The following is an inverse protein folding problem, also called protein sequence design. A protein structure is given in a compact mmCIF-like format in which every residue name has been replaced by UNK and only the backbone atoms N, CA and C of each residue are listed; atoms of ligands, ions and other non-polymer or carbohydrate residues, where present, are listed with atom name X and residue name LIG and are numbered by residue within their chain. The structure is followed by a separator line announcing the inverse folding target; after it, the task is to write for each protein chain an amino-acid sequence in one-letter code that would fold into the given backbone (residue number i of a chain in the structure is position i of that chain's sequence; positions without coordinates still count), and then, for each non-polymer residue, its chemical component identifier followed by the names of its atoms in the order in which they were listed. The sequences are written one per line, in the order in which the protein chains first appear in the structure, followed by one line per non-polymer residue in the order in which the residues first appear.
data_IF_665043508617
#
_entry.id   IF_665043508617
#
_cell.length_a   1.000
_cell.length_b   1.000
_cell.length_c   1.000
_cell.angle_alpha   90.00
_cell.angle_beta   90.00
_cell.angle_gamma   90.00
#
_symmetry.space_group_name_H-M   'P 1'
#
loop_
_entity.id
_entity.type
_entity.pdbx_description
1 polymer ?
#
# COMPACT_ATOMS: atom_id res chain seq x y z
N UNK A 1 37.91 11.62 -56.71
CA UNK A 1 36.99 11.88 -55.08
C UNK A 1 36.52 13.18 -55.06
N UNK A 2 35.59 13.33 -55.15
CA UNK A 2 34.85 15.17 -54.92
C UNK A 2 33.81 15.19 -55.53
N UNK A 3 32.61 14.15 -55.09
CA UNK A 3 31.36 14.29 -55.32
C UNK A 3 30.64 13.78 -54.14
N UNK A 4 31.21 13.72 -52.96
CA UNK A 4 30.52 13.22 -51.54
C UNK A 4 30.00 14.28 -50.58
N UNK A 5 30.96 15.39 -50.86
CA UNK A 5 31.28 16.06 -50.06
C UNK A 5 30.02 17.57 -50.19
N UNK A 6 29.44 17.40 -51.45
CA UNK A 6 28.71 18.29 -51.73
C UNK A 6 27.08 18.37 -51.61
N UNK A 7 27.18 16.61 -51.27
CA UNK A 7 25.83 16.09 -50.73
C UNK A 7 25.23 16.63 -49.26
N UNK A 8 26.26 15.71 -48.79
CA UNK A 8 25.86 16.09 -47.09
C UNK A 8 25.92 17.80 -46.85
N UNK A 9 26.78 18.71 -47.54
CA UNK A 9 26.49 20.27 -47.12
C UNK A 9 24.98 20.49 -47.75
N UNK A 10 24.47 20.15 -49.10
CA UNK A 10 22.96 20.74 -49.37
C UNK A 10 22.23 19.93 -48.15
N UNK A 11 21.63 18.96 -47.13
CA UNK A 11 21.72 18.00 -46.50
C UNK A 11 21.42 19.08 -45.21
N UNK A 12 22.38 19.66 -44.81
CA UNK A 12 22.49 20.33 -43.60
C UNK A 12 21.86 21.59 -43.74
N UNK A 13 21.87 22.11 -44.91
CA UNK A 13 21.56 23.42 -45.50
C UNK A 13 19.75 23.24 -45.36
N UNK A 14 19.04 22.23 -45.77
CA UNK A 14 17.76 22.38 -45.85
C UNK A 14 17.04 21.66 -44.67
N UNK A 15 17.65 21.08 -43.48
CA UNK A 15 17.56 21.04 -41.74
C UNK A 15 17.20 22.32 -41.08
N UNK A 16 18.11 23.45 -41.71
CA UNK A 16 18.33 24.71 -40.80
C UNK A 16 17.34 25.78 -41.16
N UNK A 17 16.42 25.55 -42.32
CA UNK A 17 15.30 27.01 -42.69
C UNK A 17 14.84 26.97 -41.26
N UNK A 18 14.79 28.33 -40.68
CA UNK A 18 14.01 28.54 -39.58
C UNK A 18 12.45 29.06 -40.45
N UNK A 19 11.13 27.91 -40.15
CA UNK A 19 10.16 27.98 -40.50
C UNK A 19 10.06 29.49 -39.37
N UNK A 20 9.66 30.45 -39.96
CA UNK A 20 8.89 31.45 -39.10
C UNK A 20 7.52 31.12 -38.18
N UNK A 21 7.32 30.48 -37.20
CA UNK A 21 6.80 30.42 -36.15
C UNK A 21 6.23 31.27 -35.51
N UNK A 22 7.03 32.62 -35.42
CA UNK A 22 6.58 33.98 -34.55
C UNK A 22 5.59 34.79 -35.56
N UNK A 23 5.54 34.22 -36.46
CA UNK A 23 3.59 35.45 -37.11
C UNK A 23 3.03 34.25 -36.68
N UNK A 24 2.63 32.73 -36.47
CA UNK A 24 1.92 32.25 -36.34
C UNK A 24 1.14 31.99 -34.54
N UNK A 25 2.44 32.46 -33.40
CA UNK A 25 2.10 32.73 -31.99
C UNK A 25 1.40 34.01 -31.72
N UNK A 26 1.66 34.94 -31.90
CA UNK A 26 1.59 36.26 -32.44
C UNK A 26 0.10 36.95 -32.27
N UNK A 27 -0.51 35.84 -33.07
CA UNK A 27 -2.65 36.19 -33.33
C UNK A 27 -3.01 35.20 -32.73
N UNK A 28 -2.39 34.39 -31.79
CA UNK A 28 -3.56 33.16 -30.68
C UNK A 28 -3.17 33.78 -29.17
N UNK A 29 -2.22 34.39 -28.95
CA UNK A 29 -1.87 35.16 -27.65
C UNK A 29 -2.85 36.07 -26.88
N UNK A 30 -3.43 36.72 -28.01
CA UNK A 30 -4.19 38.43 -27.31
C UNK A 30 -5.95 37.48 -26.81
N UNK A 31 -6.21 36.11 -27.62
CA UNK A 31 -7.35 35.83 -27.34
C UNK A 31 -7.73 34.96 -25.51
N UNK A 32 -6.93 34.68 -25.30
CA UNK A 32 -6.68 34.03 -23.94
C UNK A 32 -7.26 34.86 -22.44
N UNK A 33 -7.84 36.03 -22.99
CA UNK A 33 -7.71 36.76 -21.88
C UNK A 33 -9.75 37.65 -21.56
N UNK A 34 -9.86 37.03 -21.81
CA UNK A 34 -11.76 37.30 -21.86
C UNK A 34 -12.81 36.18 -21.49
N UNK A 35 -12.26 34.93 -20.82
CA UNK A 35 -13.27 33.74 -20.60
C UNK A 35 -12.73 33.42 -19.24
N UNK A 36 -13.80 34.10 -18.43
CA UNK A 36 -13.50 33.19 -16.78
C UNK A 36 -13.60 31.91 -16.58
N UNK A 37 -14.54 31.40 -17.43
CA UNK A 37 -14.42 29.88 -17.03
C UNK A 37 -13.28 28.87 -18.13
N UNK A 38 -12.57 29.52 -18.93
CA UNK A 38 -11.37 29.42 -19.58
C UNK A 38 -10.08 29.54 -18.82
N UNK A 39 -10.08 30.58 -18.20
CA UNK A 39 -9.26 30.95 -16.59
C UNK A 39 -9.05 30.05 -16.01
N UNK A 40 -10.40 29.51 -15.27
CA UNK A 40 -10.88 28.50 -13.99
C UNK A 40 -10.32 27.18 -14.94
N UNK A 41 -9.69 26.98 -15.55
CA UNK A 41 -9.63 25.27 -16.49
C UNK A 41 -8.08 25.60 -16.83
N UNK A 42 -7.52 26.26 -16.85
CA UNK A 42 -6.08 26.70 -17.36
C UNK A 42 -4.97 27.11 -16.17
N UNK A 43 -5.22 26.20 -15.06
CA UNK A 43 -4.64 26.48 -13.78
C UNK A 43 -2.93 26.22 -13.81
N UNK A 44 -2.68 25.62 -14.32
CA UNK A 44 -1.22 24.55 -14.36
C UNK A 44 -0.61 24.16 -15.56
N UNK A 45 0.47 25.04 -15.95
CA UNK A 45 0.93 24.76 -17.11
C UNK A 45 1.79 23.52 -16.88
N UNK A 46 1.89 22.62 -18.40
CA UNK A 46 2.70 21.60 -18.09
C UNK A 46 4.05 21.59 -17.91
N UNK A 47 5.09 21.16 -17.12
CA UNK A 47 6.99 21.29 -16.66
C UNK A 47 7.20 20.20 -15.90
N UNK A 48 8.10 19.34 -16.82
CA UNK A 48 9.43 18.41 -16.61
C UNK A 48 9.77 19.27 -15.26
N UNK A 49 11.10 18.26 -14.45
CA UNK A 49 12.05 18.77 -13.66
C UNK A 49 13.30 18.81 -15.08
N UNK A 50 14.02 19.83 -14.67
CA UNK A 50 15.34 20.42 -15.69
C UNK A 50 16.36 19.70 -14.59
N UNK A 51 16.77 18.87 -15.80
CA UNK A 51 18.47 17.95 -15.41
C UNK A 51 19.22 19.39 -15.54
N UNK A 52 19.50 20.83 -16.35
CA UNK A 52 20.43 21.42 -16.21
C UNK A 52 20.01 22.01 -14.89
N UNK A 53 19.57 21.76 -13.80
CA UNK A 53 19.35 22.38 -12.39
C UNK A 53 19.90 21.51 -11.53
N UNK A 54 20.83 20.61 -12.08
CA UNK A 54 21.43 18.99 -11.28
C UNK A 54 20.48 18.05 -10.63
N UNK A 55 21.13 17.10 -10.14
CA UNK A 55 20.40 15.72 -9.70
C UNK A 55 19.79 16.33 -8.23
N UNK A 56 18.55 16.22 -8.29
CA UNK A 56 17.58 16.43 -6.81
C UNK A 56 16.31 15.61 -6.87
N UNK A 57 16.48 14.42 -6.08
CA UNK A 57 15.15 13.69 -6.45
C UNK A 57 14.07 13.85 -5.82
N UNK A 58 13.92 15.26 -4.65
CA UNK A 58 12.81 15.67 -4.20
C UNK A 58 12.32 16.97 -4.79
N UNK A 59 13.21 17.53 -5.43
CA UNK A 59 12.44 18.40 -6.50
C UNK A 59 12.25 18.11 -8.04
N UNK A 60 12.56 16.51 -8.03
CA UNK A 60 12.64 15.58 -9.08
C UNK A 60 10.59 15.37 -8.85
N UNK A 61 10.87 14.45 -7.97
CA UNK A 61 9.19 13.92 -7.49
C UNK A 61 8.03 15.45 -7.69
N UNK A 62 8.92 16.31 -6.64
CA UNK A 62 7.64 17.57 -6.84
C UNK A 62 7.58 17.74 -7.87
N UNK A 63 8.17 18.17 -8.95
CA UNK A 63 7.56 18.10 -10.23
C UNK A 63 6.29 17.21 -10.89
N UNK A 64 6.34 16.27 -10.12
CA UNK A 64 5.46 15.21 -11.38
C UNK A 64 4.13 15.49 -10.77
N UNK A 65 3.95 16.44 -10.13
CA UNK A 65 2.29 17.26 -10.04
C UNK A 65 2.09 18.37 -11.10
N UNK A 66 2.90 18.21 -11.88
CA UNK A 66 3.17 19.50 -13.14
C UNK A 66 3.14 18.75 -14.54
N UNK A 67 3.84 16.98 -14.37
CA UNK A 67 4.59 16.15 -15.44
C UNK A 67 3.38 15.46 -16.36
N UNK A 68 2.37 15.23 -15.63
CA UNK A 68 1.19 14.80 -16.63
C UNK A 68 0.53 13.34 -16.32
N UNK A 69 -0.38 12.78 -16.90
CA UNK A 69 -0.68 11.48 -16.34
C UNK A 69 -0.38 11.00 -15.16
N UNK A 70 -0.19 9.83 -15.14
CA UNK A 70 0.18 9.26 -13.80
C UNK A 70 1.33 9.50 -12.91
N UNK A 71 2.30 10.41 -13.45
CA UNK A 71 3.41 11.31 -12.62
C UNK A 71 2.53 12.52 -11.51
N UNK A 72 1.15 12.76 -12.21
CA UNK A 72 0.59 13.87 -11.53
C UNK A 72 -0.32 12.89 -10.36
N UNK A 73 -0.88 11.96 -10.87
CA UNK A 73 -1.31 11.13 -9.72
C UNK A 73 -0.30 10.62 -8.87
N UNK A 74 0.84 10.70 -8.61
CA UNK A 74 1.77 10.23 -7.75
C UNK A 74 2.61 11.42 -7.14
N UNK A 75 1.83 12.49 -7.81
CA UNK A 75 2.20 13.93 -6.85
C UNK A 75 1.34 14.15 -6.00
N UNK A 76 -0.11 14.12 -6.62
CA UNK A 76 -1.23 13.92 -5.60
C UNK A 76 -1.11 12.80 -4.60
N UNK A 77 -1.09 11.88 -4.73
CA UNK A 77 -0.85 10.84 -3.77
C UNK A 77 0.36 11.38 -2.58
N UNK A 78 1.35 11.91 -2.99
CA UNK A 78 1.97 12.45 -1.65
C UNK A 78 1.48 13.53 -0.91
N UNK A 79 0.52 14.39 -1.48
CA UNK A 79 -0.22 15.84 -0.89
C UNK A 79 -1.01 15.37 -0.50
N UNK A 80 -1.90 13.90 -0.66
CA UNK A 80 -3.17 13.78 0.17
C UNK A 80 -2.60 12.53 1.74
N UNK A 81 -1.73 11.85 1.35
CA UNK A 81 -1.21 11.32 2.68
C UNK A 81 -0.17 12.42 3.39
N UNK A 82 0.20 13.35 2.80
CA UNK A 82 0.89 14.59 3.56
C UNK A 82 0.09 15.10 4.75
N UNK A 83 -1.37 15.37 4.00
CA UNK A 83 -2.83 15.51 4.67
C UNK A 83 -3.10 14.83 5.58
N UNK A 84 -2.84 13.66 5.40
CA UNK A 84 -3.13 12.05 6.33
C UNK A 84 -2.31 12.95 7.42
N UNK A 85 -1.19 12.80 6.91
CA UNK A 85 -0.02 12.88 8.58
C UNK A 85 -0.17 14.23 9.41
N UNK A 86 -0.75 14.91 8.28
CA UNK A 86 -0.98 16.43 9.25
C UNK A 86 -2.15 16.37 10.21
N UNK A 87 -3.15 15.61 9.52
CA UNK A 87 -4.48 15.51 10.16
C UNK A 87 -4.07 14.47 11.63
N UNK A 88 -3.50 13.24 11.52
CA UNK A 88 -2.71 12.52 12.48
C UNK A 88 -2.41 13.21 13.71
N UNK A 89 -1.74 14.73 13.55
CA UNK A 89 -1.15 15.25 14.49
C UNK A 89 -1.65 16.30 15.04
N UNK A 90 -3.16 16.77 14.91
CA UNK A 90 -3.99 17.32 15.36
C UNK A 90 -4.39 16.50 16.86
N UNK A 91 -5.19 17.45 17.88
CA UNK A 91 -6.18 16.55 18.74
C UNK A 91 -6.85 15.81 18.44
N UNK A 92 -7.04 14.78 19.50
CA UNK A 92 -8.41 13.72 19.70
C UNK A 92 -8.86 13.90 20.75
N UNK A 93 -10.07 13.44 21.30
CA UNK A 93 -10.36 13.40 21.78
C UNK A 93 -10.08 11.92 22.72
N UNK A 94 -10.03 11.58 24.28
CA UNK A 94 -9.23 10.31 24.25
C UNK A 94 -10.52 9.35 24.10
N UNK A 95 -9.95 8.11 23.93
CA UNK A 95 -10.69 6.49 23.91
C UNK A 95 -11.38 6.14 24.91
N UNK A 96 -11.16 6.75 25.94
CA UNK A 96 -11.18 6.34 27.70
C UNK A 96 -11.51 5.00 28.17
N UNK A 97 -12.75 4.71 27.50
CA UNK A 97 -13.85 3.70 27.48
C UNK A 97 -13.50 2.66 26.67
N UNK A 98 -12.55 2.72 25.92
CA UNK A 98 -12.11 1.29 24.75
C UNK A 98 -11.01 0.18 25.76
N UNK A 99 -11.16 -0.41 26.50
CA UNK A 99 -10.63 -1.70 26.75
C UNK A 99 -9.42 -2.28 26.04
N UNK A 100 -10.06 -2.50 24.60
CA UNK A 100 -9.34 -2.81 23.86
C UNK A 100 -8.41 -2.30 23.17
N UNK A 101 -7.01 -2.27 23.75
CA UNK A 101 -5.93 -1.58 23.39
C UNK A 101 -5.31 -1.55 21.68
N UNK A 102 -6.14 -2.76 20.63
CA UNK A 102 -5.96 -2.61 19.62
C UNK A 102 -6.82 -1.89 18.95
N UNK A 103 -7.96 -1.69 19.27
CA UNK A 103 -8.98 -0.25 18.81
C UNK A 103 -9.25 1.15 19.14
N UNK A 104 -7.97 0.98 20.26
CA UNK A 104 -8.55 2.37 21.01
C UNK A 104 -8.02 3.46 19.74
N UNK A 105 -8.30 4.50 20.11
CA UNK A 105 -8.03 5.87 19.42
C UNK A 105 -6.53 5.69 19.49
N UNK A 106 -5.42 6.45 19.07
CA UNK A 106 -4.38 6.54 19.69
C UNK A 106 -3.67 7.95 18.72
N UNK A 107 -4.56 8.47 17.65
CA UNK A 107 -4.29 10.04 17.02
C UNK A 107 -5.12 10.55 16.20
N UNK A 108 -5.56 11.89 15.93
CA UNK A 108 -6.00 12.61 15.22
C UNK A 108 -6.90 11.89 13.93
N UNK A 109 -5.50 11.10 13.21
CA UNK A 109 -6.28 10.52 12.16
C UNK A 109 -6.08 9.00 11.82
N UNK A 110 -6.68 8.34 11.88
CA UNK A 110 -6.69 6.66 11.88
C UNK A 110 -6.28 6.46 10.40
N UNK A 111 -4.87 6.22 9.86
CA UNK A 111 -4.72 5.44 8.67
C UNK A 111 -4.42 4.16 8.95
N UNK A 112 -5.94 3.35 8.04
CA UNK A 112 -5.84 2.28 7.07
C UNK A 112 -4.79 1.62 6.06
N UNK A 113 -4.04 0.89 6.34
CA UNK A 113 -2.84 0.31 5.00
C UNK A 113 -3.47 -1.00 5.14
N UNK A 114 -3.95 -1.08 3.50
CA UNK A 114 -3.97 -2.10 2.95
C UNK A 114 -3.10 -2.96 1.99
N UNK A 115 -2.49 -4.38 1.74
CA UNK A 115 -2.10 -4.81 0.92
C UNK A 115 -2.25 -6.11 0.53
N UNK A 116 -2.15 -6.28 -0.84
CA UNK A 116 -1.91 -7.61 -1.35
C UNK A 116 -0.83 -8.80 -0.73
N UNK A 117 -1.20 -10.11 -0.66
CA UNK A 117 0.24 -10.78 -0.37
C UNK A 117 1.46 -10.95 -1.24
N UNK A 118 1.30 -10.34 -2.05
CA UNK A 118 2.79 -10.36 -3.33
C UNK A 118 3.40 -9.10 -2.81
N UNK A 119 2.89 -8.14 -2.03
CA UNK A 119 3.76 -6.69 -1.05
C UNK A 119 4.21 -7.51 -0.09
N UNK A 120 4.18 -8.54 0.55
CA UNK A 120 4.94 -9.15 1.32
C UNK A 120 5.95 -9.78 0.71
N UNK A 121 5.57 -11.07 -0.31
CA UNK A 121 6.57 -11.29 -1.23
C UNK A 121 7.64 -10.67 -1.68
N UNK A 122 7.18 -9.13 -2.03
CA UNK A 122 8.26 -9.08 -2.46
C UNK A 122 9.58 -7.83 -1.59
N UNK A 123 10.20 -6.94 -1.67
CA UNK A 123 10.94 -5.71 -0.79
C UNK A 123 9.94 -4.93 -0.11
N UNK A 124 8.76 -4.84 -0.82
CA UNK A 124 7.61 -3.55 -0.40
C UNK A 124 7.55 -4.02 1.04
N UNK A 125 7.65 -5.71 1.64
CA UNK A 125 7.66 -5.85 2.98
C UNK A 125 8.69 -4.92 4.10
N UNK A 126 9.65 -4.60 3.56
CA UNK A 126 10.63 -3.73 4.22
C UNK A 126 10.00 -2.08 4.82
N UNK A 127 9.66 -1.91 3.58
CA UNK A 127 8.85 -0.70 3.49
C UNK A 127 7.77 -0.17 4.31
N UNK A 128 6.75 -1.42 4.34
CA UNK A 128 5.41 -1.90 5.32
C UNK A 128 6.19 -1.91 6.93
N UNK A 129 7.07 -3.17 6.91
CA UNK A 129 7.71 -2.97 8.07
C UNK A 129 8.02 -1.65 8.42
N UNK A 130 8.59 -0.77 8.03
CA UNK A 130 9.14 0.94 8.52
C UNK A 130 7.81 1.34 9.11
N UNK A 131 7.24 1.53 8.11
CA UNK A 131 5.63 2.14 8.34
C UNK A 131 5.11 1.42 9.95
N UNK A 132 5.16 0.46 10.34
CA UNK A 132 4.59 -0.28 11.15
C UNK A 132 4.90 -0.48 12.49
N UNK A 133 6.65 -0.61 12.63
CA UNK A 133 8.18 0.25 13.62
C UNK A 133 7.79 0.94 14.32
N UNK A 134 7.31 1.98 13.43
CA UNK A 134 7.50 3.58 13.80
C UNK A 134 6.09 3.91 14.29
N UNK A 135 4.90 3.16 14.09
CA UNK A 135 3.50 3.45 14.53
C UNK A 135 2.86 4.96 13.67
N UNK A 136 3.20 4.14 12.50
CA UNK A 136 2.86 5.81 11.40
C UNK A 136 1.39 5.23 10.61
N UNK A 137 0.88 4.02 10.91
CA UNK A 137 -0.25 3.66 10.59
C UNK A 137 -1.17 2.98 11.57
N UNK A 138 -1.96 2.74 12.19
CA UNK A 138 -2.94 2.38 12.82
C UNK A 138 -3.78 1.17 12.71
N UNK A 139 -4.11 0.52 11.28
CA UNK A 139 -4.35 -0.76 11.35
C UNK A 139 -4.36 -1.43 9.76
N UNK A 140 -3.72 -2.48 10.05
CA UNK A 140 -3.43 -3.44 8.52
C UNK A 140 -4.64 -4.36 8.33
N UNK A 141 -4.72 -4.31 6.51
CA UNK A 141 -5.51 -5.37 6.18
C UNK A 141 -4.59 -6.24 5.21
N UNK A 142 -4.73 -7.74 5.18
CA UNK A 142 -3.81 -8.26 4.05
C UNK A 142 -4.59 -9.64 4.60
N UNK A 143 -3.86 -10.36 2.86
CA UNK A 143 -4.78 -11.21 2.45
C UNK A 143 -3.50 -12.44 3.43
N UNK A 144 -3.76 -13.86 3.33
CA UNK A 144 -2.78 -14.50 4.01
C UNK A 144 -1.52 -15.34 3.96
N UNK A 145 -1.46 -14.91 2.47
CA UNK A 145 0.10 -14.85 1.67
C UNK A 145 0.74 -13.88 2.03
N UNK A 146 -0.33 -12.17 2.90
CA UNK A 146 0.75 -11.71 3.49
C UNK A 146 1.19 -11.82 4.54
N UNK A 147 0.35 -12.67 5.37
CA UNK A 147 1.01 -13.05 6.94
C UNK A 147 1.74 -14.07 6.97
N UNK A 148 1.56 -14.61 6.41
CA UNK A 148 2.32 -15.97 6.26
C UNK A 148 3.93 -15.89 5.47
N UNK A 149 4.04 -15.26 4.45
CA UNK A 149 5.20 -14.90 3.90
C UNK A 149 6.14 -13.72 4.80
N UNK A 150 5.48 -13.10 5.63
CA UNK A 150 6.43 -12.42 6.19
C UNK A 150 6.86 -13.14 7.63
N UNK A 151 6.11 -14.37 8.15
CA UNK A 151 7.31 -14.62 9.41
C UNK A 151 7.52 -15.98 8.31
N UNK A 152 7.48 -16.83 7.14
CA UNK A 152 8.55 -17.47 6.69
C UNK A 152 9.42 -16.52 5.94
N UNK A 153 9.51 -15.68 5.92
CA UNK A 153 11.32 -14.50 5.49
C UNK A 153 11.36 -14.65 6.73
N UNK A 154 11.29 -15.15 7.99
CA UNK A 154 12.04 -14.93 9.18
C UNK A 154 13.13 -15.81 9.47
N UNK A 155 12.24 -17.25 8.67
CA UNK A 155 12.83 -18.47 8.68
C UNK A 155 13.84 -18.87 7.91
N UNK A 156 13.34 -18.46 6.60
CA UNK A 156 14.48 -18.69 5.51
C UNK A 156 13.82 -17.68 4.14
N UNK A 157 14.82 -17.49 3.09
CA UNK A 157 15.06 -16.77 2.63
C UNK A 157 14.09 -16.28 1.29
N UNK A 158 13.68 -15.83 0.26
CA UNK A 158 12.93 -15.94 -0.84
C UNK A 158 13.70 -15.44 -2.02
N UNK A 159 13.68 -15.47 -3.19
CA UNK A 159 14.77 -15.43 -4.05
C UNK A 159 14.20 -14.54 -5.75
N UNK A 160 14.97 -13.92 -6.25
CA UNK A 160 14.69 -13.32 -7.34
C UNK A 160 14.57 -14.66 -8.36
N UNK A 161 13.99 -14.48 -9.58
CA UNK A 161 13.44 -15.54 -10.44
C UNK A 161 13.03 -14.79 -11.88
N UNK A 162 12.69 -15.47 -12.84
CA UNK A 162 12.00 -14.67 -14.06
C UNK A 162 10.50 -15.40 -14.22
N UNK A 163 9.90 -14.39 -14.80
CA UNK A 163 8.27 -14.44 -14.69
C UNK A 163 7.70 -16.08 -15.95
N UNK A 164 8.87 -16.42 -16.64
CA UNK A 164 8.43 -17.16 -17.70
C UNK A 164 9.49 -18.53 -17.40
N UNK A 165 9.60 -18.71 -16.50
CA UNK A 165 10.60 -19.99 -15.70
C UNK A 165 9.32 -21.19 -16.05
N UNK A 166 9.76 -22.31 -16.48
CA UNK A 166 8.74 -23.30 -16.28
C UNK A 166 7.97 -23.70 -15.04
N UNK A 167 7.02 -23.77 -14.82
CA UNK A 167 6.31 -24.31 -14.17
C UNK A 167 6.59 -25.58 -13.53
N UNK A 168 6.52 -26.81 -14.95
CA UNK A 168 6.74 -28.23 -14.59
C UNK A 168 8.00 -28.14 -14.46
N UNK A 169 9.22 -27.35 -14.77
CA UNK A 169 10.64 -27.58 -14.35
C UNK A 169 10.58 -27.03 -12.65
N UNK A 170 10.33 -26.19 -12.32
CA UNK A 170 10.17 -25.20 -10.17
C UNK A 170 9.58 -26.74 -10.06
N UNK A 171 8.44 -27.48 -10.39
CA UNK A 171 7.98 -28.17 -9.46
C UNK A 171 8.23 -29.63 -8.79
N UNK A 172 8.88 -29.82 -10.03
CA UNK A 172 10.02 -30.89 -10.03
C UNK A 172 11.42 -30.87 -9.54
N UNK A 173 11.59 -29.70 -9.52
CA UNK A 173 12.93 -29.19 -7.74
C UNK A 173 12.28 -28.59 -6.44
N UNK A 174 10.86 -28.84 -6.56
CA UNK A 174 10.53 -28.20 -5.20
C UNK A 174 10.26 -26.63 -5.08
N UNK A 175 10.53 -26.29 -6.23
CA UNK A 175 10.25 -24.24 -5.79
C UNK A 175 9.35 -23.90 -6.55
N UNK A 176 8.27 -22.94 -5.63
CA UNK A 176 7.14 -22.24 -5.91
C UNK A 176 7.45 -21.12 -6.59
N UNK A 177 6.52 -20.37 -7.47
CA UNK A 177 7.12 -19.35 -7.99
C UNK A 177 5.77 -18.11 -7.67
N UNK A 178 6.25 -16.73 -7.63
CA UNK A 178 5.38 -15.65 -6.94
C UNK A 178 5.51 -14.93 -8.26
N UNK A 179 5.21 -14.55 -9.35
CA UNK A 179 5.82 -13.25 -10.80
C UNK A 179 7.22 -14.01 -11.11
N UNK A 180 8.47 -13.03 -10.75
CA UNK A 180 9.28 -13.06 -10.78
C UNK A 180 10.19 -13.47 -9.62
N UNK A 181 9.86 -14.20 -8.80
CA UNK A 181 10.23 -14.16 -6.98
C UNK A 181 10.18 -16.10 -7.01
N UNK A 182 11.05 -16.86 -6.48
CA UNK A 182 11.20 -17.83 -6.25
C UNK A 182 10.95 -18.37 -4.66
N UNK A 183 10.57 -19.06 -4.65
CA UNK A 183 10.46 -19.63 -2.87
C UNK A 183 11.08 -21.57 -2.62
N UNK A 184 11.69 -21.54 -1.98
CA UNK A 184 11.69 -23.01 -2.33
C UNK A 184 10.66 -23.89 -1.41
N UNK A 185 10.03 -24.88 -1.35
CA UNK A 185 9.63 -25.62 -0.22
C UNK A 185 9.67 -26.01 1.07
N UNK A 186 11.20 -26.03 1.38
CA UNK A 186 11.96 -26.34 2.39
C UNK A 186 11.57 -24.86 2.99
N UNK A 187 11.06 -24.01 2.52
CA UNK A 187 10.81 -22.63 3.67
C UNK A 187 9.59 -23.06 4.23
N UNK A 188 8.25 -23.61 3.62
CA UNK A 188 6.99 -23.99 3.81
C UNK A 188 7.36 -25.16 5.17
N UNK A 189 8.05 -26.03 4.57
CA UNK A 189 8.35 -27.03 5.66
C UNK A 189 8.83 -26.62 7.16
N UNK A 190 9.42 -25.89 7.29
CA UNK A 190 10.16 -25.46 8.50
C UNK A 190 8.76 -24.46 8.94
N UNK A 191 8.04 -23.60 8.44
CA UNK A 191 7.32 -22.81 8.45
C UNK A 191 6.03 -23.91 9.18
N UNK A 192 5.71 -25.17 8.76
CA UNK A 192 4.67 -26.46 9.66
C UNK A 192 5.30 -26.61 11.08
N UNK A 193 6.89 -26.59 10.92
CA UNK A 193 8.23 -26.83 12.12
C UNK A 193 7.34 -25.79 13.35
N UNK A 194 7.39 -24.28 12.48
CA UNK A 194 7.30 -23.59 13.35
C UNK A 194 6.01 -23.18 14.45
N UNK A 195 4.77 -23.40 13.10
CA UNK A 195 3.33 -23.05 13.69
C UNK A 195 2.54 -23.98 14.22
N UNK A 196 3.22 -25.15 13.61
CA UNK A 196 2.13 -26.28 14.49
C UNK A 196 1.94 -26.13 16.04
N UNK A 197 3.51 -26.06 16.76
CA UNK A 197 3.49 -25.87 18.16
C UNK A 197 2.10 -24.32 18.64
N UNK A 198 1.88 -23.47 18.00
CA UNK A 198 1.82 -22.25 18.70
C UNK A 198 0.13 -22.92 17.99
N UNK A 199 -0.49 -23.49 17.15
CA UNK A 199 -1.51 -23.64 17.09
C UNK A 199 -1.99 -24.61 18.09
N UNK A 200 -1.37 -25.72 18.27
CA UNK A 200 -1.90 -26.69 19.36
C UNK A 200 -1.96 -25.67 20.80
N UNK A 201 -0.86 -24.70 21.25
CA UNK A 201 -0.83 -23.59 22.65
C UNK A 201 -2.47 -23.25 22.02
N UNK A 202 -2.29 -22.58 20.88
CA UNK A 202 -4.03 -21.70 20.56
C UNK A 202 -5.36 -22.41 20.93
N UNK A 203 -5.37 -23.88 20.73
CA UNK A 203 -5.93 -24.61 20.98
C UNK A 203 -6.25 -25.27 22.35
N UNK A 204 -5.13 -25.64 22.60
CA UNK A 204 -4.98 -25.91 24.64
C UNK A 204 -5.91 -24.24 25.12
N UNK A 205 -5.56 -23.01 24.86
CA UNK A 205 -6.18 -21.89 25.21
C UNK A 205 -7.47 -21.62 25.12
N UNK A 206 -8.20 -22.04 24.10
CA UNK A 206 -9.06 -22.01 23.64
C UNK A 206 -10.11 -23.16 24.46
N UNK A 207 -10.04 -24.02 24.75
CA UNK A 207 -9.97 -25.68 25.56
C UNK A 207 -9.97 -25.09 27.11
N UNK A 208 -9.42 -24.57 27.55
CA UNK A 208 -8.76 -24.11 29.00
C UNK A 208 -9.63 -22.86 29.60
N UNK A 209 -9.48 -21.84 28.69
CA UNK A 209 -9.64 -20.78 29.16
C UNK A 209 -11.17 -19.95 28.15
N UNK A 210 -11.43 -20.83 27.33
CA UNK A 210 -12.90 -20.51 26.99
C UNK A 210 -12.26 -18.94 25.68
N UNK A 211 -10.96 -19.28 25.51
CA UNK A 211 -10.49 -18.04 24.12
C UNK A 211 -11.50 -18.11 22.85
N UNK A 212 -12.05 -17.71 22.38
CA UNK A 212 -12.26 -17.62 20.85
C UNK A 212 -11.32 -17.02 19.86
N UNK A 213 -10.50 -17.23 19.06
CA UNK A 213 -9.41 -16.69 18.37
C UNK A 213 -10.39 -16.28 17.20
N UNK A 214 -9.94 -14.91 16.79
CA UNK A 214 -9.94 -13.80 15.66
C UNK A 214 -8.67 -14.39 14.58
N UNK A 215 -8.71 -13.90 13.53
CA UNK A 215 -7.54 -13.32 12.23
C UNK A 215 -6.95 -12.41 12.93
N UNK A 216 -7.04 -11.30 13.24
CA UNK A 216 -6.23 -10.72 14.36
C UNK A 216 -6.24 -11.06 15.27
N UNK A 217 -6.62 -11.67 16.74
CA UNK A 217 -6.15 -12.33 17.34
C UNK A 217 -4.64 -13.44 17.28
N UNK A 218 -5.18 -14.30 16.23
CA UNK A 218 -3.90 -15.10 15.46
C UNK A 218 -2.88 -14.81 15.53
N UNK A 219 -3.25 -13.53 14.31
CA UNK A 219 -1.74 -12.60 13.89
C UNK A 219 -0.98 -11.94 15.39
N UNK A 220 -1.72 -11.85 15.98
CA UNK A 220 -0.70 -10.83 17.05
C UNK A 220 -0.38 -11.87 17.91
N UNK A 221 -1.13 -12.80 18.25
CA UNK A 221 0.00 -14.10 18.69
C UNK A 221 1.40 -14.58 17.60
N UNK A 222 1.10 -14.47 16.27
CA UNK A 222 1.88 -15.00 15.57
C UNK A 222 3.10 -13.69 15.35
N UNK A 223 2.65 -12.64 15.48
CA UNK A 223 3.94 -11.55 15.63
C UNK A 223 4.62 -11.63 16.99
N UNK A 224 4.11 -11.99 18.13
CA UNK A 224 4.57 -12.44 19.17
C UNK A 224 5.84 -13.46 19.52
N UNK A 225 5.32 -14.53 18.73
CA UNK A 225 6.03 -16.19 18.69
C UNK A 225 6.91 -15.48 17.76
N UNK A 226 7.16 -14.67 16.84
CA UNK A 226 8.33 -14.94 16.01
C UNK A 226 9.46 -14.36 16.22
N UNK A 227 9.42 -13.15 17.48
CA UNK A 227 9.87 -12.42 18.22
C UNK A 227 11.39 -12.07 17.42
N UNK A 228 11.30 -11.47 15.78
CA UNK A 228 12.09 -11.03 14.44
C UNK A 228 11.57 -9.51 14.77
N UNK A 229 12.41 -8.83 14.92
CA UNK A 229 12.77 -6.92 14.19
C UNK A 229 12.53 -7.32 12.64
N UNK A 230 12.59 -8.03 12.19
CA UNK A 230 12.53 -8.13 10.64
C UNK A 230 10.88 -8.32 10.34
N UNK A 231 10.46 -9.08 11.21
CA UNK A 231 8.82 -9.64 10.59
C UNK A 231 7.97 -7.80 10.58
N UNK A 232 7.24 -7.69 9.78
CA UNK A 232 5.65 -6.53 10.22
C UNK A 232 4.71 -7.19 11.26
N UNK A 233 4.52 -8.61 11.62
CA UNK A 233 3.36 -8.94 12.68
C UNK A 233 4.25 -8.58 13.73
N UNK A 234 5.77 -9.00 13.76
CA UNK A 234 6.31 -8.38 15.08
C UNK A 234 6.05 -7.48 15.88
N UNK A 235 6.29 -6.37 14.72
CA UNK A 235 6.24 -4.57 15.04
C UNK A 235 5.09 -3.94 15.26
N UNK A 236 3.49 -5.04 14.76
CA UNK A 236 2.45 -4.61 14.58
C UNK A 236 1.83 -4.98 15.84
N UNK A 237 2.40 -6.29 16.44
CA UNK A 237 2.23 -6.94 18.01
C UNK A 237 2.46 -5.63 19.30
N UNK A 238 4.33 -5.27 18.82
CA UNK A 238 4.72 -4.47 19.80
C UNK A 238 4.24 -3.10 19.90
N UNK A 239 3.42 -2.74 18.59
CA UNK A 239 3.00 -1.70 18.80
C UNK A 239 1.14 -1.54 18.76
N UNK A 240 0.19 -2.67 19.41
CA UNK A 240 -0.54 -2.87 19.11
C UNK A 240 -1.20 -2.58 18.10
N UNK A 241 -1.04 -2.59 16.86
CA UNK A 241 -1.27 -2.40 15.67
C UNK A 241 -2.65 -3.93 15.32
N UNK A 242 -3.56 -3.53 15.03
CA UNK A 242 -4.26 -4.74 14.81
C UNK A 242 -4.20 -5.29 12.67
N UNK A 243 -4.24 -6.65 13.18
CA UNK A 243 -3.72 -6.82 11.64
C UNK A 243 -5.20 -7.81 11.05
N UNK A 244 -6.06 -7.42 9.92
CA UNK A 244 -7.36 -8.39 10.07
C UNK A 244 -6.59 -9.15 8.72
N UNK A 245 -7.42 -10.49 8.79
CA UNK A 245 -7.46 -10.89 7.10
C UNK A 245 -8.92 -11.75 7.42
N UNK A 246 -9.71 -11.75 6.76
CA UNK A 246 -11.00 -12.16 6.57
C UNK A 246 -10.84 -13.96 6.26
N UNK A 247 -10.20 -13.87 5.17
CA UNK A 247 -9.59 -15.14 4.89
C UNK A 247 -7.92 -15.62 4.99
N UNK A 248 -7.83 -15.73 6.34
CA UNK A 248 -7.29 -16.12 7.15
C UNK A 248 -6.74 -17.57 6.31
N UNK A 249 -7.83 -18.60 5.93
CA UNK A 249 -7.39 -19.78 5.70
C UNK A 249 -7.12 -19.93 4.34
N UNK A 250 -6.97 -19.07 3.48
CA UNK A 250 -6.79 -19.02 1.59
C UNK A 250 -5.01 -18.97 1.54
N UNK A 251 -4.42 -20.27 2.67
CA UNK A 251 -2.95 -20.15 2.22
C UNK A 251 -1.79 -20.91 2.79
N UNK A 252 -0.78 -20.98 3.25
CA UNK A 252 -0.14 -22.18 3.99
C UNK A 252 -0.87 -22.34 5.36
N UNK A 253 -1.06 -21.37 5.66
CA UNK A 253 -1.38 -21.08 6.88
C UNK A 253 -2.89 -22.12 7.58
N UNK A 254 -3.76 -21.54 6.14
CA UNK A 254 -4.59 -22.42 6.20
C UNK A 254 -4.57 -23.84 5.88
N UNK A 255 -3.32 -24.62 5.19
CA UNK A 255 -2.81 -26.05 5.45
C UNK A 255 -2.53 -26.26 6.42
N UNK A 256 -1.92 -25.47 7.15
CA UNK A 256 -1.22 -26.11 8.55
C UNK A 256 -2.43 -25.96 9.15
N UNK A 257 -3.31 -25.15 9.28
CA UNK A 257 -4.68 -25.34 10.22
C UNK A 257 -5.19 -26.48 9.57
N UNK A 258 -5.60 -26.78 8.27
CA UNK A 258 -6.31 -28.03 7.73
C UNK A 258 -5.72 -29.84 8.30
N UNK A 259 -4.12 -29.27 8.85
CA UNK A 259 -3.01 -30.89 8.63
C UNK A 259 -3.36 -30.65 10.25
N UNK A 260 -3.16 -29.50 11.09
CA UNK A 260 -3.47 -29.32 12.48
C UNK A 260 -4.66 -30.24 12.93
N UNK A 261 -5.76 -29.52 12.51
CA UNK A 261 -7.19 -30.14 12.73
C UNK A 261 -7.35 -31.65 12.86
N UNK A 262 -6.78 -32.56 11.92
CA UNK A 262 -6.91 -34.08 11.85
C UNK A 262 -5.84 -34.75 13.02
N UNK A 263 -5.37 -34.19 14.01
CA UNK A 263 -4.29 -34.24 14.63
C UNK A 263 -4.90 -34.19 15.84
N UNK A 264 -5.37 -32.55 16.16
CA UNK A 264 -5.55 -31.88 17.30
C UNK A 264 -6.98 -31.20 16.64
N UNK A 265 -8.12 -31.78 17.28
CA UNK A 265 -9.37 -31.14 16.60
C UNK A 265 -10.24 -30.25 17.28
N UNK A 266 -10.74 -29.15 17.00
CA UNK A 266 -11.67 -28.29 17.30
C UNK A 266 -11.10 -26.97 17.28
N UNK A 267 -9.91 -26.07 16.65
CA UNK A 267 -9.58 -24.94 17.22
C UNK A 267 -10.37 -24.13 16.13
N UNK A 268 -11.17 -22.82 16.59
CA UNK A 268 -12.23 -22.19 16.14
C UNK A 268 -10.99 -20.48 15.97
N UNK A 269 -11.38 -20.26 14.81
CA UNK A 269 -11.00 -18.67 14.34
C UNK A 269 -12.18 -17.69 13.52
N UNK A 270 -12.61 -17.28 14.31
CA UNK A 270 -13.69 -17.05 14.16
C UNK A 270 -13.93 -15.13 13.60
N UNK A 271 -14.43 -14.82 12.48
CA UNK A 271 -13.96 -13.77 11.65
C UNK A 271 -15.27 -12.64 11.78
N UNK A 272 -16.75 -13.24 12.62
CA UNK A 272 -17.40 -12.32 13.31
C UNK A 272 -16.91 -11.20 14.27
N UNK A 273 -16.06 -11.68 15.37
CA UNK A 273 -15.10 -10.84 15.79
C UNK A 273 -14.44 -9.67 15.34
N UNK A 274 -13.46 -10.12 14.36
CA UNK A 274 -13.02 -9.06 13.92
C UNK A 274 -13.69 -8.02 12.90
N UNK A 275 -14.66 -8.46 12.19
CA UNK A 275 -15.92 -7.55 11.30
C UNK A 275 -15.95 -6.01 12.77
N UNK A 276 -16.50 -6.30 13.63
CA UNK A 276 -16.86 -5.90 14.37
C UNK A 276 -15.80 -4.83 15.14
N UNK A 277 -14.79 -5.24 15.16
CA UNK A 277 -13.13 -4.78 15.57
C UNK A 277 -13.13 -3.38 15.04
N UNK A 278 -12.91 -4.09 13.34
CA UNK A 278 -12.02 -3.12 11.97
C UNK A 278 -13.62 -2.00 11.58
N UNK A 279 -14.96 -2.28 12.19
CA UNK A 279 -15.51 -1.33 11.82
C UNK A 279 -15.38 -0.32 12.84
N UNK A 280 -15.77 -0.88 14.46
CA UNK A 280 -15.30 0.24 15.26
C UNK A 280 -14.32 1.29 14.91
N UNK A 281 -12.85 0.82 15.21
CA UNK A 281 -11.94 1.22 14.73
C UNK A 281 -12.65 2.75 14.13
N UNK A 282 -13.23 2.67 12.62
CA UNK A 282 -13.77 3.46 11.48
C UNK A 282 -14.49 4.44 12.15
N UNK A 283 -15.47 3.59 12.64
CA UNK A 283 -16.29 4.96 13.34
C UNK A 283 -15.89 5.36 14.75
N UNK A 284 -14.80 5.00 15.60
CA UNK A 284 -14.27 5.86 16.32
C UNK A 284 -13.11 6.96 15.66
N UNK A 285 -12.94 6.84 14.48
CA UNK A 285 -12.02 7.89 14.04
C UNK A 285 -12.48 9.20 13.73
N UNK A 286 -11.23 9.59 14.51
CA UNK A 286 -11.72 11.40 14.36
C UNK A 286 -12.04 11.96 12.96
N UNK A 287 -10.87 11.64 12.07
CA UNK A 287 -10.56 11.35 11.02
C UNK A 287 -10.25 10.13 10.61
N UNK A 288 -10.15 9.63 9.44
CA UNK A 288 -9.63 8.34 8.33
C UNK A 288 -8.83 8.62 7.21
N UNK A 289 -7.65 7.83 7.14
CA UNK A 289 -7.23 7.71 5.84
C UNK A 289 -6.91 6.13 5.45
N UNK A 290 -7.00 6.07 4.15
CA UNK A 290 -7.13 4.80 3.56
C UNK A 290 -5.77 4.98 2.11
N UNK A 291 -4.62 4.11 2.75
CA UNK A 291 -3.76 3.81 2.15
C UNK A 291 -3.67 2.08 0.86
N UNK A 292 -4.36 1.99 -0.46
CA UNK A 292 -4.63 0.58 -0.62
C UNK A 292 -3.56 0.30 -1.64
N UNK A 293 -2.17 -0.92 -0.93
CA UNK A 293 -1.80 -1.65 -2.05
C UNK A 293 -2.10 -2.60 -2.78
N UNK A 294 -2.86 -2.69 -4.16
CA UNK A 294 -3.41 -3.64 -4.82
C UNK A 294 -4.64 -3.20 -4.40
N UNK A 295 -5.81 -4.75 -4.38
CA UNK A 295 -7.54 -4.50 -4.66
C UNK A 295 -7.61 -5.90 -4.11
N UNK A 296 -8.64 -6.64 -4.24
CA UNK A 296 -9.31 -7.47 -3.59
C UNK A 296 -9.84 -7.61 -2.37
N UNK A 297 -10.03 -8.16 -0.90
CA UNK A 297 -10.50 -8.30 0.12
C UNK A 297 -10.18 -6.99 1.08
N UNK A 298 -8.94 -6.86 0.86
CA UNK A 298 -8.09 -5.98 1.14
C UNK A 298 -8.64 -4.38 1.13
N UNK A 299 -8.68 -4.04 -0.19
CA UNK A 299 -9.56 -3.31 -0.64
C UNK A 299 -10.70 -2.45 -0.39
N UNK A 300 -11.88 -3.95 -0.66
CA UNK A 300 -13.35 -3.76 0.00
C UNK A 300 -13.55 -3.74 1.54
N UNK A 301 -12.80 -4.69 2.21
CA UNK A 301 -13.15 -4.84 3.75
C UNK A 301 -12.35 -3.16 4.20
N UNK A 302 -11.35 -2.59 4.26
CA UNK A 302 -11.06 -1.29 4.59
C UNK A 302 -12.15 -0.52 4.28
N UNK A 303 -12.54 0.10 2.62
CA UNK A 303 -13.60 0.29 2.36
C UNK A 303 -15.13 0.54 2.94
N UNK A 304 -15.35 -0.89 3.20
CA UNK A 304 -16.73 -0.76 3.85
C UNK A 304 -16.25 -0.70 5.36
N UNK A 305 -15.36 -0.51 6.02
CA UNK A 305 -15.12 -0.33 7.30
C UNK A 305 -15.30 0.89 7.02
N UNK A 306 -15.05 2.01 6.24
CA UNK A 306 -14.84 3.44 6.57
C UNK A 306 -16.48 3.71 6.14
N UNK A 307 -17.44 2.84 5.09
CA UNK A 307 -18.60 3.19 5.32
C UNK A 307 -19.13 3.02 6.50
N UNK A 308 -18.80 2.98 7.62
CA UNK A 308 -20.20 2.86 8.79
C UNK A 308 -19.53 4.37 9.72
N UNK A 309 -19.09 5.33 9.00
CA UNK A 309 -18.62 6.81 9.49
C UNK A 309 -18.80 7.65 8.37
N UNK A 310 -19.71 6.64 7.35
CA UNK A 310 -20.08 7.62 5.90
C UNK A 310 -19.09 8.32 4.94
N UNK A 311 -17.73 7.46 5.28
CA UNK A 311 -16.77 7.59 4.21
C UNK A 311 -15.46 7.78 4.58
N UNK A 312 -13.90 7.69 4.18
CA UNK A 312 -13.16 8.04 4.51
C UNK A 312 -12.81 9.31 4.23
N UNK A 313 -11.88 10.18 5.16
CA UNK A 313 -11.56 11.70 4.51
C UNK A 313 -10.66 11.75 3.46
N UNK A 314 -9.61 10.68 3.85
CA UNK A 314 -8.14 10.30 2.38
C UNK A 314 -8.26 9.15 2.30
N UNK A 315 -8.26 9.29 0.97
CA UNK A 315 -7.98 7.80 0.22
C UNK A 315 -6.93 8.07 -1.07
N UNK A 316 -5.97 7.18 -0.90
CA UNK A 316 -4.98 6.66 -1.88
C UNK A 316 -4.65 5.20 -2.81
N UNK A 317 -5.11 5.11 -3.52
CA UNK A 317 -5.17 3.75 -4.34
C UNK A 317 -4.00 3.40 -5.05
N UNK A 318 -3.33 2.38 -4.99
CA UNK A 318 -2.10 2.24 -5.68
C UNK A 318 -2.55 0.46 -6.35
N UNK A 319 -2.87 0.50 -7.72
CA UNK A 319 -2.92 -1.02 -7.89
C UNK A 319 -3.22 -0.69 -9.26
N UNK A 320 -3.00 -2.25 -9.98
CA UNK A 320 -3.17 -2.27 -11.64
C UNK A 320 -4.61 -2.41 -12.17
N UNK A 321 -5.50 -2.15 -11.31
CA UNK A 321 -6.30 -2.67 -11.63
C UNK A 321 -7.18 -1.93 -12.56
N UNK A 322 -8.23 -2.50 -13.41
CA UNK A 322 -8.71 -1.49 -14.97
C UNK A 322 -10.45 -1.50 -14.63
N UNK A 323 -11.09 -0.44 -14.22
CA UNK A 323 -12.67 -0.80 -14.75
C UNK A 323 -13.46 -1.34 -15.41
N UNK A 324 -13.04 -1.76 -16.85
CA UNK A 324 -13.75 -2.03 -17.66
C UNK A 324 -13.81 -3.51 -17.47
N UNK A 325 -14.08 -4.57 -16.59
CA UNK A 325 -14.25 -5.64 -16.55
C UNK A 325 -15.33 -5.48 -14.85
N UNK A 326 -15.69 -4.46 -14.57
CA UNK A 326 -16.32 -4.08 -13.39
C UNK A 326 -16.22 -4.76 -12.10
N UNK A 327 -14.92 -5.15 -12.21
CA UNK A 327 -13.81 -5.28 -10.56
C UNK A 327 -14.44 -4.42 -9.47
N UNK A 328 -14.40 -4.69 -7.83
CA UNK A 328 -14.40 -3.82 -6.98
C UNK A 328 -12.25 -3.48 -7.05
N UNK A 329 -11.43 -4.24 -7.30
CA UNK A 329 -10.53 -4.51 -7.80
C UNK A 329 -10.13 -3.15 -8.55
N UNK A 330 -10.68 -3.09 -9.71
CA UNK A 330 -10.30 -1.82 -11.05
C UNK A 330 -11.37 -0.66 -10.88
N UNK A 331 -11.76 -0.72 -9.93
CA UNK A 331 -12.88 0.18 -9.75
C UNK A 331 -12.08 1.65 -9.29
N UNK A 332 -12.43 2.86 -9.82
CA UNK A 332 -11.94 4.41 -9.42
C UNK A 332 -12.93 4.81 -8.22
N UNK A 333 -11.82 5.43 -7.29
CA UNK A 333 -12.31 5.59 -6.03
C UNK A 333 -13.57 6.29 -5.97
N UNK A 334 -13.92 7.26 -7.53
CA UNK A 334 -15.09 7.87 -7.63
C UNK A 334 -16.31 7.17 -7.79
N UNK A 335 -16.30 5.86 -7.73
CA UNK A 335 -17.44 4.57 -8.00
C UNK A 335 -17.84 4.44 -6.00
N UNK A 336 -16.14 4.63 -5.01
CA UNK A 336 -16.57 4.02 -3.80
C UNK A 336 -17.18 5.44 -2.69
N UNK A 337 -17.54 6.48 -4.07
CA UNK A 337 -17.86 8.11 -3.40
C UNK A 337 -19.46 7.93 -3.23
N UNK A 338 -19.83 7.02 -4.47
CA UNK A 338 -21.43 6.69 -4.44
C UNK A 338 -21.90 5.77 -4.16
N UNK A 339 -20.95 4.49 -3.19
CA UNK A 339 -21.63 3.68 -1.66
C UNK A 339 -21.67 5.17 -0.58
N UNK A 340 -20.42 5.72 -0.63
CA UNK A 340 -20.44 6.52 0.61
C UNK A 340 -19.12 5.87 1.79
N UNK A 341 -18.77 4.85 0.90
CA UNK A 341 -17.56 4.10 1.40
C UNK A 341 -15.82 5.64 1.34
N UNK A 342 -16.41 6.47 0.68
CA UNK A 342 -15.47 7.88 0.54
C UNK A 342 -16.29 9.40 0.87
N UNK A 343 -15.50 9.75 1.27
CA UNK A 343 -16.58 11.22 1.37
C UNK A 343 -16.47 12.11 0.53
N UNK A 344 -17.83 12.31 -0.19
CA UNK A 344 -18.71 13.35 -1.19
C UNK A 344 -17.55 14.75 -1.21
N UNK A 345 -17.01 15.21 -0.04
CA UNK A 345 -15.91 16.24 0.04
C UNK A 345 -14.24 15.75 0.12
N UNK A 346 -13.96 14.63 0.01
CA UNK A 346 -12.55 14.42 -0.10
C UNK A 346 -12.30 14.56 -1.60
N UNK A 347 -10.44 14.25 -1.90
CA UNK A 347 -9.97 14.24 -3.02
C UNK A 347 -9.33 13.11 -3.39
N UNK A 348 -9.99 12.02 -3.60
CA UNK A 348 -9.36 10.34 -3.52
C UNK A 348 -8.45 10.51 -5.12
N UNK A 349 -7.33 9.74 -4.51
CA UNK A 349 -6.25 9.78 -5.72
C UNK A 349 -6.04 8.18 -5.98
N UNK A 350 -5.61 7.87 -7.38
CA UNK A 350 -5.22 6.72 -7.88
C UNK A 350 -4.31 6.29 -8.72
N UNK A 351 -3.33 5.77 -7.91
CA UNK A 351 -1.99 5.79 -9.36
C UNK A 351 -1.89 4.45 -9.54
N UNK A 352 -2.43 4.21 -11.17
CA UNK A 352 -2.33 3.10 -11.97
C UNK A 352 -1.02 2.36 -12.47
N UNK A 353 -0.22 1.75 -11.06
CA UNK A 353 1.44 1.70 -11.43
C UNK A 353 0.94 0.05 -10.45
N UNK A 354 2.51 -0.45 -10.94
CA UNK A 354 3.03 -1.60 -10.15
C UNK A 354 3.19 -0.81 -8.46
N UNK A 355 2.99 -1.24 -7.67
CA UNK A 355 3.53 -0.26 -5.95
C UNK A 355 4.76 -0.90 -5.83
N UNK A 356 5.48 -1.80 -6.19
CA UNK A 356 7.30 -1.91 -5.87
C UNK A 356 7.78 -0.97 -6.44
N UNK A 357 7.14 0.10 -7.66
CA UNK A 357 7.36 0.98 -7.99
C UNK A 357 7.95 2.27 -7.53
N UNK A 358 6.75 2.73 -6.97
CA UNK A 358 5.81 3.94 -6.62
C UNK A 358 6.25 4.06 -5.04
N UNK A 359 5.68 2.95 -4.37
CA UNK A 359 5.37 2.90 -2.99
C UNK A 359 6.50 3.41 -2.22
N UNK A 360 7.67 2.71 -2.11
CA UNK A 360 9.28 3.09 -1.58
C UNK A 360 9.49 4.37 -1.75
N UNK A 361 8.96 5.41 -2.67
CA UNK A 361 8.99 6.59 -3.14
C UNK A 361 8.35 7.62 -2.60
N UNK A 362 6.85 7.06 -2.49
CA UNK A 362 5.63 7.88 -2.00
C UNK A 362 6.13 7.48 -0.06
N UNK A 363 6.67 6.30 -0.05
CA UNK A 363 7.13 6.64 1.96
C UNK A 363 8.31 7.56 2.02
N UNK A 364 9.39 8.09 1.00
CA UNK A 364 10.59 8.80 0.87
C UNK A 364 9.94 10.06 0.90
N UNK A 365 8.99 10.32 0.18
CA UNK A 365 9.01 11.32 -0.08
C UNK A 365 7.78 12.12 1.14
N UNK A 366 6.81 11.37 1.65
CA UNK A 366 5.90 11.35 3.04
C UNK A 366 6.17 10.82 4.35
N UNK A 367 5.91 9.59 4.63
CA UNK A 367 6.30 8.97 6.09
C UNK A 367 8.15 9.14 6.47
N UNK A 368 8.74 8.32 5.56
CA UNK A 368 10.35 8.52 6.24
C UNK A 368 10.36 10.26 6.42
N UNK A 369 10.14 11.45 5.53
CA UNK A 369 10.62 12.71 5.78
C UNK A 369 10.04 13.01 7.36
N UNK A 370 8.71 12.79 7.40
CA UNK A 370 7.82 13.22 8.67
C UNK A 370 8.63 12.58 9.89
N UNK A 371 8.67 11.42 9.78
CA UNK A 371 9.34 10.53 11.12
C UNK A 371 10.45 11.10 11.31
N UNK A 372 11.70 11.20 10.13
CA UNK A 372 12.92 11.77 11.05
C UNK A 372 13.36 12.81 10.43
N UNK A 373 12.36 14.07 10.49
CA UNK A 373 12.00 15.94 10.60
C UNK A 373 11.88 15.50 12.21
N UNK A 374 10.85 14.66 12.65
CA UNK A 374 10.47 14.50 14.02
C UNK A 374 11.24 14.85 15.20
N UNK A 375 12.01 13.54 14.63
CA UNK A 375 13.02 13.30 15.32
C UNK A 375 14.29 14.42 15.27
N UNK A 376 15.27 15.19 14.16
CA UNK A 376 15.55 16.01 14.59
C UNK A 376 15.03 17.39 15.13
N UNK A 377 13.74 17.42 15.55
CA UNK A 377 13.05 18.47 16.45
C UNK A 377 13.19 18.25 18.12
N UNK A 378 13.37 16.59 17.94
CA UNK A 378 13.50 16.52 19.84
C UNK A 378 14.42 16.32 20.37
N UNK A 379 15.62 16.41 19.37
CA UNK A 379 17.29 16.46 20.20
C UNK A 379 17.21 17.90 20.40
N UNK A 380 16.79 19.01 20.14
CA UNK A 380 17.04 20.27 20.05
C UNK A 380 15.96 20.63 21.72
#
# INVERSE_FOLDING_TARGET
MSSQSDELTMIQNAVLKPTNLSTFVDNNQTNIEANPEKSKLLTTPVSGYDFNKGINYSELFKSYTTTGFQATNFGRAIEEIELMLKARSESFDSDDFEEDLFIQRQSGCTIFLGYTSNMISSGIRDTIRFLVQHRLVDCLVTTAGGIEEDLIKCLSSTYIGDFHLSGRHLRTSGINRIGNLLVPNDNYCKFEDWVVPILDSALTEQKRDGQIWSPSKLCSRLGEEIANEESVLYWAFRNQIPVFCPALTDGSLGDMIYMHSFRSPGLIIDIAQDIRRINSIAVKAKKSGMIILGGGVIKHHIANANLMRNGADFSVFINTGQEFDGSDSGARPDEAISWGKIRIDSSPVKVYCDASLVFPIIVAETFAKYHHYSLSKKQI
#
